data_IF_569985225559
#
_entry.id   IF_569985225559
#
_cell.length_a   1.000
_cell.length_b   1.000
_cell.length_c   1.000
_cell.angle_alpha   90.00
_cell.angle_beta   90.00
_cell.angle_gamma   90.00
#
_symmetry.space_group_name_H-M   'P 1'
#
loop_
_entity.id
_entity.type
_entity.pdbx_description
1 polymer ?
#
# COMPACT_ATOMS: atom_id res chain seq x y z
N UNK A 1 -10.64 -67.60 -15.43
CA UNK A 1 -10.62 -66.68 -14.78
C UNK A 1 -11.96 -65.89 -14.45
N UNK A 2 -12.14 -66.00 -13.28
CA UNK A 2 -13.44 -66.07 -12.73
C UNK A 2 -14.03 -64.44 -13.15
N UNK A 3 -15.14 -64.20 -13.50
CA UNK A 3 -15.70 -62.90 -14.00
C UNK A 3 -15.74 -61.72 -13.12
N UNK A 4 -15.87 -62.42 -11.41
CA UNK A 4 -15.39 -61.16 -10.44
C UNK A 4 -14.37 -60.34 -10.23
N UNK A 5 -13.60 -60.81 -10.33
CA UNK A 5 -11.78 -59.94 -10.87
C UNK A 5 -12.03 -59.01 -11.77
N UNK A 6 -12.55 -58.97 -12.53
CA UNK A 6 -12.81 -57.78 -13.88
C UNK A 6 -13.66 -57.02 -13.63
N UNK A 7 -14.96 -57.08 -12.66
CA UNK A 7 -16.10 -56.05 -12.41
C UNK A 7 -15.45 -55.06 -10.79
N UNK A 8 -14.57 -56.00 -10.32
CA UNK A 8 -13.70 -54.87 -9.05
C UNK A 8 -12.78 -53.99 -9.75
N UNK A 9 -11.83 -54.47 -10.15
CA UNK A 9 -10.89 -53.63 -11.12
C UNK A 9 -11.34 -52.21 -12.03
N UNK A 10 -12.41 -52.65 -12.47
CA UNK A 10 -13.30 -51.46 -13.15
C UNK A 10 -14.21 -50.19 -12.52
N UNK A 11 -14.24 -51.38 -11.32
CA UNK A 11 -15.03 -50.32 -10.33
C UNK A 11 -13.96 -49.76 -10.03
N UNK A 12 -12.91 -49.96 -9.05
CA UNK A 12 -11.56 -49.43 -8.53
C UNK A 12 -11.23 -48.75 -9.72
N UNK A 13 -10.81 -48.45 -10.96
CA UNK A 13 -10.28 -47.00 -11.57
C UNK A 13 -11.09 -46.01 -11.85
N UNK A 14 -12.37 -46.67 -11.41
CA UNK A 14 -13.26 -45.58 -12.02
C UNK A 14 -13.58 -44.49 -10.42
N UNK A 15 -13.38 -45.55 -9.56
CA UNK A 15 -13.19 -44.34 -8.51
C UNK A 15 -11.83 -43.65 -8.17
N UNK A 16 -10.88 -44.11 -9.03
CA UNK A 16 -9.89 -43.40 -8.86
C UNK A 16 -9.46 -41.98 -10.07
N UNK A 17 -10.55 -42.36 -10.98
CA UNK A 17 -10.27 -40.91 -11.98
C UNK A 17 -11.19 -39.82 -10.94
N UNK A 18 -11.70 -40.54 -10.19
CA UNK A 18 -12.71 -39.05 -9.32
C UNK A 18 -11.89 -38.27 -8.41
N UNK A 19 -11.15 -39.86 -7.31
CA UNK A 19 -10.35 -39.40 -6.13
C UNK A 19 -9.65 -38.30 -6.07
N UNK A 20 -8.65 -38.16 -7.80
CA UNK A 20 -7.56 -37.87 -7.83
C UNK A 20 -7.60 -35.79 -7.88
N UNK A 21 -8.49 -36.03 -8.86
CA UNK A 21 -8.99 -34.72 -8.87
C UNK A 21 -9.82 -33.76 -8.09
N UNK A 22 -10.54 -34.60 -7.22
CA UNK A 22 -11.20 -33.93 -5.82
C UNK A 22 -9.99 -33.75 -4.58
N UNK A 23 -9.01 -34.78 -4.62
CA UNK A 23 -7.98 -34.78 -3.78
C UNK A 23 -7.21 -32.88 -4.25
N UNK A 24 -6.92 -32.66 -5.30
CA UNK A 24 -6.31 -31.85 -5.98
C UNK A 24 -6.85 -30.73 -5.67
N UNK A 25 -8.66 -30.43 -5.64
CA UNK A 25 -9.49 -29.60 -5.01
C UNK A 25 -9.38 -29.38 -4.02
N UNK A 26 -9.32 -30.00 -3.10
CA UNK A 26 -9.26 -30.10 -1.73
C UNK A 26 -8.26 -29.26 -1.82
N UNK A 27 -6.73 -29.84 -1.90
CA UNK A 27 -5.48 -29.31 -1.87
C UNK A 27 -5.52 -27.90 -2.33
N UNK A 28 -5.88 -27.23 -3.37
CA UNK A 28 -5.96 -26.00 -3.84
C UNK A 28 -6.90 -25.42 -2.95
N UNK A 29 -7.78 -25.30 -2.50
CA UNK A 29 -8.61 -25.16 -1.57
C UNK A 29 -7.61 -24.43 -0.24
N UNK A 30 -7.01 -25.72 0.45
CA UNK A 30 -5.95 -25.65 1.08
C UNK A 30 -4.79 -24.39 0.92
N UNK A 31 -4.59 -24.78 -0.43
CA UNK A 31 -3.41 -23.57 -0.75
C UNK A 31 -3.99 -21.95 -0.68
N UNK A 32 -5.12 -21.84 -0.85
CA UNK A 32 -5.81 -20.64 -1.19
C UNK A 32 -5.73 -19.89 0.57
N UNK A 33 -5.91 -20.72 1.53
CA UNK A 33 -5.90 -20.52 2.77
C UNK A 33 -4.63 -20.07 3.16
N UNK A 34 -3.41 -20.50 2.62
CA UNK A 34 -2.32 -20.44 2.83
C UNK A 34 -1.27 -19.69 1.95
N UNK A 35 -2.12 -18.97 1.34
CA UNK A 35 -1.99 -17.88 0.25
C UNK A 35 -0.14 -17.93 -0.01
N UNK A 36 0.29 -18.92 -0.90
CA UNK A 36 1.72 -19.20 -1.10
C UNK A 36 2.05 -17.90 -2.04
N UNK A 37 3.32 -17.28 -1.71
CA UNK A 37 3.86 -15.55 -2.17
C UNK A 37 3.76 -16.23 -3.94
N UNK A 38 3.90 -17.07 -4.70
CA UNK A 38 4.01 -16.99 -5.83
C UNK A 38 2.57 -16.63 -6.45
N UNK A 39 0.97 -17.30 -6.32
CA UNK A 39 0.20 -16.83 -6.37
C UNK A 39 -0.06 -15.25 -6.00
N UNK A 40 0.04 -15.07 -4.63
CA UNK A 40 -0.40 -13.92 -4.00
C UNK A 40 0.90 -12.67 -5.07
N UNK A 41 1.92 -12.72 -5.89
CA UNK A 41 2.25 -12.10 -6.65
C UNK A 41 1.84 -11.96 -8.51
N UNK A 42 0.84 -13.59 -8.46
CA UNK A 42 0.28 -13.02 -9.89
C UNK A 42 -0.73 -12.41 -9.48
N UNK A 43 -1.32 -12.57 -8.55
CA UNK A 43 -2.36 -11.52 -8.19
C UNK A 43 -2.34 -9.93 -8.25
N UNK A 44 -0.96 -9.34 -7.36
CA UNK A 44 -1.09 -7.91 -7.54
C UNK A 44 -0.51 -7.65 -9.06
N UNK A 45 0.25 -8.49 -9.65
CA UNK A 45 0.32 -8.12 -11.19
C UNK A 45 -0.94 -8.31 -11.97
N UNK A 46 -2.12 -8.85 -11.76
CA UNK A 46 -3.13 -8.63 -12.44
C UNK A 46 -3.97 -7.37 -12.12
N UNK A 47 -4.05 -7.04 -10.67
CA UNK A 47 -4.61 -5.50 -10.18
C UNK A 47 -3.64 -4.31 -10.64
N UNK A 48 -2.48 -4.98 -10.89
CA UNK A 48 -1.18 -3.75 -11.58
C UNK A 48 -1.79 -2.96 -13.33
N UNK A 49 -1.85 -3.85 -13.81
CA UNK A 49 -2.21 -4.06 -14.74
C UNK A 49 -3.99 -4.02 -15.22
N UNK A 50 -4.54 -3.71 -14.40
CA UNK A 50 -6.03 -3.44 -14.37
C UNK A 50 -6.00 -1.68 -13.76
N UNK A 51 -5.48 -1.38 -12.80
CA UNK A 51 -4.78 0.05 -12.47
C UNK A 51 -3.86 0.71 -13.57
N UNK A 52 -3.31 -0.08 -14.53
CA UNK A 52 -2.73 0.31 -15.74
C UNK A 52 -3.76 0.89 -16.72
N UNK A 53 -4.28 -0.40 -17.22
CA UNK A 53 -5.58 0.00 -18.09
C UNK A 53 -6.79 0.56 -17.67
N UNK A 54 -7.23 1.18 -16.57
CA UNK A 54 -7.82 2.49 -15.95
C UNK A 54 -7.20 2.72 -14.50
N UNK A 55 -6.44 3.84 -15.11
CA UNK A 55 -6.13 4.76 -13.79
C UNK A 55 -7.06 5.16 -13.07
N UNK A 56 -6.94 6.48 -11.97
CA UNK A 56 -8.00 7.41 -11.81
C UNK A 56 -7.47 8.74 -12.47
N UNK A 57 -9.10 8.98 -12.82
CA UNK A 57 -9.00 10.19 -13.76
C UNK A 57 -8.42 11.36 -12.83
N UNK A 58 -7.24 11.93 -13.30
CA UNK A 58 -6.41 13.64 -12.38
C UNK A 58 -7.56 14.56 -12.28
N UNK A 59 -8.50 14.92 -11.37
CA UNK A 59 -9.40 15.66 -11.31
C UNK A 59 -8.49 16.96 -10.25
N UNK A 60 -9.00 18.05 -10.27
CA UNK A 60 -8.32 19.19 -9.69
C UNK A 60 -8.64 18.67 -8.02
N UNK A 61 -7.95 18.40 -7.35
CA UNK A 61 -7.62 17.78 -5.61
C UNK A 61 -7.09 19.17 -4.53
N UNK A 62 -7.55 19.08 -3.77
CA UNK A 62 -6.93 20.24 -2.59
C UNK A 62 -5.13 19.59 -2.32
N UNK A 63 -4.82 19.25 -3.22
CA UNK A 63 -3.22 18.76 -2.97
C UNK A 63 -2.45 19.73 -3.55
N UNK A 64 -1.26 20.10 -3.15
CA UNK A 64 -0.51 21.03 -3.60
C UNK A 64 1.32 20.34 -3.64
N UNK A 65 2.22 19.95 -4.64
CA UNK A 65 3.19 19.29 -4.35
C UNK A 65 4.36 20.85 -4.02
N UNK A 66 5.40 20.91 -3.72
CA UNK A 66 5.84 21.93 -3.36
C UNK A 66 7.54 21.28 -3.34
N UNK A 67 8.20 21.42 -4.21
CA UNK A 67 9.31 20.49 -4.26
C UNK A 67 11.05 21.01 -4.24
N UNK A 68 11.52 20.73 -3.55
CA UNK A 68 13.28 20.50 -3.58
C UNK A 68 13.89 19.96 -4.40
N UNK A 69 14.22 20.50 -5.92
CA UNK A 69 13.93 20.26 -7.11
C UNK A 69 15.80 20.63 -7.54
N UNK A 70 16.17 20.18 -8.42
CA UNK A 70 17.65 20.57 -8.98
C UNK A 70 17.42 22.46 -9.70
N UNK A 71 16.14 22.83 -9.55
CA UNK A 71 16.13 24.25 -9.85
C UNK A 71 16.29 25.13 -8.50
N UNK A 72 15.87 24.59 -7.52
CA UNK A 72 16.10 25.12 -6.20
C UNK A 72 17.64 24.96 -5.37
N UNK A 73 17.71 23.77 -6.03
CA UNK A 73 19.48 23.46 -5.89
C UNK A 73 20.43 24.60 -6.42
N UNK A 74 19.90 24.62 -7.35
CA UNK A 74 21.45 25.32 -8.19
C UNK A 74 21.03 26.75 -7.94
N UNK A 75 20.14 27.40 -7.09
CA UNK A 75 19.57 28.91 -6.51
C UNK A 75 20.18 29.12 -5.28
N UNK A 76 19.66 28.01 -4.54
CA UNK A 76 20.00 27.93 -2.54
C UNK A 76 21.31 27.06 -2.37
N UNK A 77 21.75 26.52 -3.36
CA UNK A 77 22.94 25.49 -2.81
C UNK A 77 22.36 24.32 -2.04
N UNK A 78 23.79 23.65 -1.97
CA UNK A 78 23.83 22.29 -1.76
C UNK A 78 22.66 22.07 -0.61
N UNK A 79 21.66 20.59 -0.69
CA UNK A 79 21.11 20.10 0.49
C UNK A 79 22.15 19.91 1.31
N UNK A 80 21.60 19.86 2.96
CA UNK A 80 20.44 20.06 3.90
C UNK A 80 20.25 21.81 3.62
N UNK A 81 19.53 22.67 3.45
CA UNK A 81 19.81 24.12 3.38
C UNK A 81 19.15 24.07 5.13
N UNK A 82 19.71 25.31 5.31
CA UNK A 82 19.78 25.83 6.71
C UNK A 82 18.19 26.42 7.29
N UNK A 83 17.87 25.70 8.79
CA UNK A 83 16.42 25.43 8.81
C UNK A 83 16.09 27.00 8.79
N UNK A 84 16.55 28.01 8.76
CA UNK A 84 15.90 29.72 8.57
C UNK A 84 15.32 29.39 6.88
N UNK A 85 16.11 28.54 5.95
CA UNK A 85 15.26 28.71 4.83
C UNK A 85 14.16 28.00 4.86
N UNK A 86 14.16 27.10 5.81
CA UNK A 86 12.69 26.11 5.87
C UNK A 86 11.69 26.74 6.54
N UNK A 87 11.83 27.59 7.80
CA UNK A 87 11.10 28.58 8.53
C UNK A 87 10.32 28.99 7.22
N UNK A 88 11.22 29.97 5.95
CA UNK A 88 10.67 30.85 5.39
C UNK A 88 9.65 30.29 4.51
N UNK A 89 10.20 29.12 4.01
CA UNK A 89 8.98 27.96 2.94
C UNK A 89 7.48 27.83 3.83
N UNK A 90 7.47 27.51 5.05
CA UNK A 90 6.64 27.28 5.95
C UNK A 90 5.99 28.48 6.18
N UNK A 91 6.62 29.80 6.63
CA UNK A 91 6.01 30.97 6.87
C UNK A 91 4.87 31.50 5.23
N UNK A 92 5.79 31.31 4.19
CA UNK A 92 5.27 32.01 2.80
C UNK A 92 4.38 30.40 2.49
N UNK A 93 4.25 29.18 2.20
CA UNK A 93 3.19 28.38 2.86
C UNK A 93 1.46 28.89 3.24
N UNK A 94 2.02 28.84 4.49
CA UNK A 94 1.01 29.38 5.56
C UNK A 94 0.47 30.50 4.97
N UNK A 95 1.27 31.68 5.38
CA UNK A 95 0.82 33.09 5.09
C UNK A 95 -0.31 32.72 3.41
N UNK A 96 0.17 32.20 2.31
CA UNK A 96 -0.78 31.62 1.13
C UNK A 96 -2.19 31.04 1.20
N UNK A 97 -2.54 30.56 2.62
CA UNK A 97 -3.76 30.27 3.34
C UNK A 97 -3.64 28.46 3.16
N UNK A 98 -2.46 28.10 2.98
CA UNK A 98 -2.51 26.14 2.73
C UNK A 98 -3.59 25.68 4.32
N UNK A 99 -3.95 24.61 3.69
CA UNK A 99 -4.76 24.01 4.98
C UNK A 99 -3.88 23.61 5.56
N UNK A 100 -3.28 22.33 5.60
CA UNK A 100 -2.03 22.15 5.95
C UNK A 100 -0.46 21.94 5.05
N UNK A 101 0.13 22.83 5.91
CA UNK A 101 2.09 22.37 5.54
C UNK A 101 2.64 20.70 5.84
N UNK A 102 2.96 19.94 5.03
CA UNK A 102 3.45 18.58 5.43
C UNK A 102 4.85 18.42 5.05
N UNK A 103 5.88 18.37 6.27
CA UNK A 103 7.02 18.36 5.53
C UNK A 103 7.60 17.02 5.81
N UNK A 104 7.56 16.02 4.00
CA UNK A 104 8.15 15.16 4.00
C UNK A 104 10.21 15.00 4.11
N UNK A 105 10.50 15.29 5.36
CA UNK A 105 12.10 15.90 5.81
C UNK A 105 12.25 15.25 6.98
N UNK A 106 13.09 14.14 7.17
CA UNK A 106 13.83 13.73 8.95
C UNK A 106 14.39 14.95 9.29
N UNK A 107 14.35 15.25 10.27
CA UNK A 107 14.77 16.70 10.83
C UNK A 107 15.50 15.93 12.37
N UNK A 108 16.47 15.17 12.06
CA UNK A 108 16.86 14.40 13.41
C UNK A 108 18.28 14.71 14.24
N UNK A 109 18.52 16.16 13.18
CA UNK A 109 19.92 16.60 13.60
C UNK A 109 20.37 18.08 13.81
N UNK A 110 20.60 18.40 14.56
CA UNK A 110 20.33 20.03 14.73
C UNK A 110 21.28 20.36 13.26
N UNK A 111 20.68 22.00 13.11
CA UNK A 111 21.30 22.44 11.98
C UNK A 111 22.62 22.98 11.71
N UNK A 112 23.58 22.32 11.61
CA UNK A 112 24.94 22.64 10.78
C UNK A 112 25.48 23.77 10.85
N UNK A 113 24.62 24.97 10.33
CA UNK A 113 24.40 26.29 10.08
C UNK A 113 23.87 27.19 10.74
N UNK A 114 23.41 26.75 11.71
CA UNK A 114 22.85 27.44 12.93
C UNK A 114 23.55 28.36 13.74
N UNK A 115 23.56 29.19 13.83
CA UNK A 115 24.85 30.48 15.20
C UNK A 115 24.91 29.88 16.00
N UNK A 116 24.72 29.10 16.96
CA UNK A 116 24.70 28.44 18.17
C UNK A 116 25.53 27.36 17.98
N UNK A 117 25.34 26.54 17.21
CA UNK A 117 26.78 25.45 16.39
C UNK A 117 27.53 26.08 15.66
N UNK A 118 27.36 27.40 14.49
CA UNK A 118 28.54 27.56 14.42
C UNK A 118 29.78 28.77 15.61
N UNK A 119 29.05 28.98 16.49
CA UNK A 119 29.45 29.61 17.73
C UNK A 119 30.09 28.96 18.37
N UNK A 120 29.91 27.66 18.43
CA UNK A 120 30.80 26.55 19.23
C UNK A 120 31.53 26.01 18.77
N UNK A 121 31.86 26.12 17.14
CA UNK A 121 32.44 25.10 16.53
C UNK A 121 33.86 26.19 15.91
N UNK A 122 33.83 27.77 16.40
CA UNK A 122 35.14 28.47 16.59
C UNK A 122 36.17 28.49 16.94
N UNK A 123 37.44 28.91 16.62
CA UNK A 123 38.68 27.90 17.49
C UNK A 123 38.70 29.11 19.10
N UNK A 124 38.73 28.83 20.12
CA UNK A 124 38.44 29.27 21.20
C UNK A 124 39.73 30.63 21.56
N UNK A 125 40.39 31.01 20.65
CA UNK A 125 41.25 32.31 20.39
C UNK A 125 40.41 33.81 20.69
N UNK A 126 41.38 34.34 21.23
CA UNK A 126 41.18 35.76 21.70
C UNK A 126 40.28 36.78 20.93
N UNK A 127 40.93 36.46 19.53
CA UNK A 127 40.65 37.21 18.05
C UNK A 127 38.93 37.05 17.81
N UNK A 128 38.80 35.39 18.34
CA UNK A 128 37.04 35.40 17.75
C UNK A 128 35.95 35.56 18.82
N UNK A 129 36.39 35.73 20.11
CA UNK A 129 35.55 35.74 21.42
C UNK A 129 34.77 37.27 21.39
N UNK A 130 34.29 38.38 20.56
CA UNK A 130 33.56 38.65 20.21
C UNK A 130 33.06 38.31 19.45
N UNK A 131 33.94 37.93 18.31
CA UNK A 131 32.15 37.20 16.98
C UNK A 131 31.36 36.08 17.55
N UNK A 132 32.47 35.03 18.30
CA UNK A 132 31.25 34.03 19.08
C UNK A 132 30.31 34.85 19.99
N UNK A 133 30.61 35.63 20.87
CA UNK A 133 29.56 36.34 21.54
C UNK A 133 28.37 37.30 20.85
N UNK A 134 28.65 37.48 19.56
CA UNK A 134 27.69 38.04 18.62
C UNK A 134 27.05 36.84 17.89
N UNK A 135 27.61 35.78 17.73
CA UNK A 135 26.77 34.55 16.94
C UNK A 135 25.97 34.05 17.58
N UNK A 136 26.28 33.45 18.94
CA UNK A 136 25.86 33.00 20.26
C UNK A 136 24.68 33.81 20.46
N UNK A 137 24.48 34.71 20.67
CA UNK A 137 23.65 36.41 21.07
C UNK A 137 22.14 36.21 19.80
N UNK A 138 22.11 34.75 18.36
CA UNK A 138 21.17 34.92 17.67
C UNK A 138 20.54 34.00 17.60
N UNK A 139 19.18 33.88 17.91
CA UNK A 139 18.52 32.80 17.94
C UNK A 139 18.78 31.33 16.65
N UNK A 140 18.43 30.65 17.16
CA UNK A 140 19.04 29.36 16.46
C UNK A 140 17.71 28.84 15.24
N UNK A 141 18.27 28.31 14.42
CA UNK A 141 17.49 27.93 13.21
C UNK A 141 16.47 27.09 13.32
N UNK A 142 17.18 26.34 14.09
CA UNK A 142 15.68 25.18 14.95
C UNK A 142 14.70 25.96 15.90
N UNK A 143 14.67 26.74 16.61
CA UNK A 143 13.98 27.66 17.04
C UNK A 143 12.68 28.44 16.03
N UNK A 144 14.00 28.83 15.14
CA UNK A 144 13.11 29.77 13.85
C UNK A 144 11.94 29.06 13.03
N UNK A 145 12.41 27.43 12.54
CA UNK A 145 11.48 26.62 12.06
C UNK A 145 10.51 26.26 13.02
N UNK A 146 10.59 25.76 14.42
CA UNK A 146 10.20 25.37 15.53
C UNK A 146 8.93 26.43 15.74
N UNK A 147 9.40 28.29 15.66
CA UNK A 147 8.02 29.25 15.95
C UNK A 147 7.70 29.21 14.49
N UNK A 148 8.25 29.24 13.13
CA UNK A 148 6.72 28.81 12.01
C UNK A 148 5.81 27.80 12.36
N UNK A 149 6.83 26.67 12.31
CA UNK A 149 5.96 25.40 12.46
C UNK A 149 4.25 25.33 14.02
N UNK A 150 4.50 26.36 14.49
CA UNK A 150 4.21 26.59 15.84
C UNK A 150 2.45 27.57 15.56
N UNK A 151 2.87 28.47 14.33
CA UNK A 151 2.24 29.10 13.72
C UNK A 151 0.98 28.85 12.72
N UNK A 152 1.75 27.61 11.40
CA UNK A 152 1.30 27.11 10.70
C UNK A 152 0.67 26.06 10.91
N UNK A 153 -0.39 25.39 10.40
CA UNK A 153 -1.16 24.30 10.01
C UNK A 153 -0.15 23.04 9.83
N UNK A 154 0.97 22.74 10.61
CA UNK A 154 2.03 22.09 10.51
C UNK A 154 2.15 20.52 10.60
N UNK A 155 2.20 19.99 9.75
CA UNK A 155 2.61 18.49 10.07
C UNK A 155 4.20 17.87 9.53
N UNK A 156 4.93 17.50 10.32
CA UNK A 156 6.41 16.75 10.94
C UNK A 156 6.42 15.32 10.67
N UNK A 157 7.66 15.15 9.83
CA UNK A 157 7.81 13.15 9.74
C UNK A 157 8.98 13.12 11.07
N UNK A 158 8.38 11.64 10.80
CA UNK A 158 9.31 10.70 11.89
C UNK A 158 9.71 9.45 10.83
N UNK A 159 10.89 8.84 10.85
CA UNK A 159 11.23 7.72 10.24
C UNK A 159 10.38 6.44 10.92
N UNK A 160 10.46 5.20 10.34
CA UNK A 160 9.87 4.14 11.14
C UNK A 160 11.35 3.00 10.64
N UNK A 161 11.78 2.42 11.75
CA UNK A 161 13.25 2.05 12.06
C UNK A 161 12.59 0.52 13.15
N UNK A 162 13.59 -0.40 12.67
CA UNK A 162 13.59 -2.05 13.52
C UNK A 162 14.68 -1.75 14.32
N UNK A 163 15.60 -1.03 14.04
CA UNK A 163 16.97 -0.99 14.90
C UNK A 163 16.87 -0.08 16.16
N UNK A 164 16.28 1.01 15.71
CA UNK A 164 17.05 2.52 16.24
C UNK A 164 15.29 2.49 17.42
N UNK A 165 15.94 2.29 18.63
CA UNK A 165 14.83 2.31 19.75
C UNK A 165 15.08 3.91 21.13
N UNK A 166 14.83 4.69 19.74
CA UNK A 166 14.66 6.58 20.70
C UNK A 166 13.44 6.39 20.79
N UNK A 167 13.57 7.27 21.83
CA UNK A 167 11.97 8.24 22.00
C UNK A 167 11.31 8.00 21.33
N UNK A 168 9.86 7.40 21.85
CA UNK A 168 8.81 6.87 20.79
C UNK A 168 8.17 7.73 20.75
N UNK A 169 7.70 8.74 19.86
CA UNK A 169 6.92 9.57 19.11
C UNK A 169 5.52 9.81 20.13
N UNK A 170 5.15 10.89 20.29
CA UNK A 170 4.00 11.25 20.84
C UNK A 170 3.28 11.54 19.90
N UNK A 171 2.07 10.91 19.76
CA UNK A 171 0.71 11.18 19.61
C UNK A 171 -0.10 12.29 19.60
N UNK A 172 0.41 13.76 18.60
CA UNK A 172 -0.68 14.94 18.62
C UNK A 172 -2.05 14.78 18.98
N UNK A 173 -2.61 13.62 18.50
CA UNK A 173 -4.64 13.64 18.34
C UNK A 173 -4.95 12.49 19.28
N UNK A 174 -6.27 12.25 19.58
CA UNK A 174 -6.67 11.48 20.56
C UNK A 174 -6.93 9.94 20.11
N UNK A 175 -7.41 9.05 20.38
CA UNK A 175 -7.49 7.41 19.69
C UNK A 175 -8.56 6.86 20.52
N UNK A 176 -9.22 6.57 19.24
CA UNK A 176 -11.03 6.31 20.04
C UNK A 176 -10.48 4.21 19.01
N UNK A 177 -10.60 3.42 19.97
CA UNK A 177 -10.42 2.45 19.23
C UNK A 177 -11.85 1.44 20.06
N UNK A 178 -12.57 0.95 18.58
CA UNK A 178 -14.02 0.31 18.59
C UNK A 178 -13.63 -1.14 18.00
N UNK A 179 -14.24 -2.11 18.53
CA UNK A 179 -13.81 -3.85 18.39
C UNK A 179 -12.42 -4.34 19.28
N UNK A 180 -11.80 -5.32 18.22
CA UNK A 180 -10.68 -5.66 19.28
C UNK A 180 -9.86 -4.70 18.70
N UNK A 181 -8.15 -5.12 19.66
CA UNK A 181 -7.50 -4.15 19.74
C UNK A 181 -6.75 -4.22 18.40
N UNK A 182 -6.54 -2.93 18.13
CA UNK A 182 -6.10 -2.85 16.38
C UNK A 182 -4.55 -3.05 16.72
N UNK A 183 -4.31 -2.87 17.85
CA UNK A 183 -2.43 -2.92 17.64
C UNK A 183 -1.72 -4.74 17.24
N UNK A 184 -2.56 -6.01 17.56
CA UNK A 184 -2.41 -6.77 16.83
C UNK A 184 -2.34 -6.86 15.20
N UNK A 185 -3.16 -5.62 14.40
CA UNK A 185 -3.43 -6.18 13.11
C UNK A 185 -2.60 -5.26 12.29
N UNK A 186 -2.43 -4.18 12.63
CA UNK A 186 -1.16 -2.65 11.89
C UNK A 186 0.02 -3.29 11.36
N UNK A 187 0.71 -2.79 10.84
CA UNK A 187 2.26 -2.51 10.76
C UNK A 187 3.20 -2.46 11.79
N UNK A 188 4.08 -3.66 12.20
CA UNK A 188 4.53 -3.49 13.58
C UNK A 188 6.00 -3.10 12.95
N UNK A 189 6.60 -2.02 14.20
CA UNK A 189 7.83 -1.34 13.91
C UNK A 189 8.55 -1.68 15.24
N UNK A 190 10.19 -1.93 15.19
CA UNK A 190 10.28 -1.87 16.89
C UNK A 190 10.95 -0.86 17.36
N UNK A 191 10.85 -0.07 16.08
CA UNK A 191 11.56 1.19 17.14
C UNK A 191 11.40 2.78 15.73
N UNK A 192 11.82 4.16 16.09
CA UNK A 192 11.56 5.00 15.29
C UNK A 192 12.89 5.94 15.33
N UNK A 193 13.49 6.52 14.31
CA UNK A 193 14.55 8.03 14.23
C UNK A 193 12.96 9.36 14.61
N UNK A 194 13.01 10.37 15.42
CA UNK A 194 12.38 11.30 15.42
C UNK A 194 13.49 12.33 15.28
N UNK A 195 12.22 13.25 14.73
CA UNK A 195 13.03 15.03 14.75
C UNK A 195 13.25 15.40 16.22
N UNK A 196 14.32 16.41 15.98
CA UNK A 196 14.38 17.33 16.79
C UNK A 196 13.20 17.06 18.11
N UNK A 197 13.16 17.28 19.33
CA UNK A 197 12.23 17.47 20.48
C UNK A 197 11.68 18.74 19.88
N UNK A 198 12.18 20.17 19.99
CA UNK A 198 12.32 21.49 19.88
C UNK A 198 10.92 21.45 18.49
N UNK A 199 11.58 20.67 17.31
CA UNK A 199 10.70 20.66 16.34
C UNK A 199 9.52 20.05 16.31
N UNK A 200 9.58 18.52 17.13
CA UNK A 200 8.57 17.94 17.06
C UNK A 200 7.16 18.26 17.99
N UNK A 201 7.72 19.13 19.15
CA UNK A 201 6.72 19.70 20.02
C UNK A 201 5.80 20.52 19.26
N UNK A 202 6.76 21.94 18.60
CA UNK A 202 6.44 23.00 18.03
C UNK A 202 4.96 22.48 16.87
N UNK A 203 5.24 21.23 15.92
CA UNK A 203 4.55 21.01 14.74
C UNK A 203 2.99 20.72 15.66
N UNK A 204 2.03 20.72 14.61
CA UNK A 204 0.77 20.46 15.00
C UNK A 204 0.15 18.94 14.75
N UNK A 205 0.93 18.47 13.93
CA UNK A 205 0.59 17.19 13.65
C UNK A 205 2.48 16.29 13.68
N UNK A 206 2.34 14.86 13.91
CA UNK A 206 3.69 14.31 13.98
C UNK A 206 2.85 12.79 13.51
N UNK A 207 3.49 12.47 11.99
CA UNK A 207 3.57 10.96 11.38
C UNK A 207 4.77 10.53 10.72
N UNK A 208 4.37 9.43 10.22
CA UNK A 208 5.62 8.26 10.07
C UNK A 208 5.67 8.84 8.65
N UNK A 209 7.42 9.36 8.13
CA UNK A 209 7.40 9.61 6.72
C UNK A 209 7.46 7.68 5.51
N UNK A 210 8.18 7.02 6.32
CA UNK A 210 8.38 5.59 5.69
C UNK A 210 6.92 5.18 4.55
N UNK A 211 7.07 4.91 3.43
CA UNK A 211 6.75 4.51 2.77
C UNK A 211 6.76 2.98 3.10
N UNK A 212 6.17 1.73 3.54
CA UNK A 212 5.93 0.50 3.19
C UNK A 212 5.42 0.14 2.01
N UNK A 213 6.38 -0.56 1.19
CA UNK A 213 5.85 -1.31 -0.48
C UNK A 213 5.35 -2.64 -0.04
N UNK A 214 4.77 -3.15 -0.73
CA UNK A 214 4.48 -4.92 -1.02
C UNK A 214 6.20 -5.50 -0.59
N UNK A 215 5.59 -6.62 -0.49
CA UNK A 215 7.13 -7.87 -0.76
C UNK A 215 8.01 -7.97 -2.11
N UNK A 216 7.33 -7.39 -2.98
CA UNK A 216 8.11 -7.44 -3.85
C UNK A 216 8.92 -6.01 -4.44
N UNK A 217 8.74 -5.17 -3.46
CA UNK A 217 8.89 -3.49 -3.76
C UNK A 217 7.79 -2.79 -4.01
N UNK A 218 6.88 -2.88 -4.51
CA UNK A 218 5.99 -2.07 -5.23
C UNK A 218 4.87 -1.29 -3.85
N UNK A 219 4.87 0.02 -4.32
CA UNK A 219 4.26 0.88 -3.43
C UNK A 219 2.53 0.81 -3.83
N UNK A 220 1.49 0.01 -3.38
CA UNK A 220 0.34 -0.59 -4.01
C UNK A 220 -0.56 -0.27 -3.10
N UNK A 221 -0.13 0.06 -1.30
CA UNK A 221 -1.26 0.38 -0.56
C UNK A 221 -0.40 1.53 0.81
N UNK A 222 -1.17 1.84 1.13
CA UNK A 222 -0.43 3.39 2.05
C UNK A 222 -1.40 2.71 3.68
N UNK A 223 -0.21 2.76 4.97
CA UNK A 223 -0.89 2.22 5.90
C UNK A 223 -1.16 4.02 6.33
N UNK A 224 -2.58 3.80 7.38
CA UNK A 224 -3.08 4.48 7.83
C UNK A 224 -2.48 5.00 9.04
N UNK A 225 -2.35 4.05 9.86
CA UNK A 225 -1.92 4.05 11.23
C UNK A 225 -1.00 2.70 11.40
N UNK A 226 0.09 3.05 12.50
CA UNK A 226 1.60 2.19 12.26
C UNK A 226 1.41 1.65 13.48
N UNK A 227 1.98 0.78 14.13
CA UNK A 227 2.32 0.29 15.74
C UNK A 227 4.09 0.50 15.73
N UNK A 228 4.71 1.40 16.48
CA UNK A 228 5.73 1.65 16.81
C UNK A 228 6.49 1.01 18.38
N UNK A 229 6.72 0.11 18.59
CA UNK A 229 6.85 -0.45 20.02
C UNK A 229 5.55 -0.69 20.61
N UNK A 230 4.82 -1.14 19.94
CA UNK A 230 3.46 -1.49 20.60
C UNK A 230 2.22 -0.22 20.59
N UNK A 231 2.81 1.20 20.43
CA UNK A 231 2.07 2.39 20.40
C UNK A 231 1.47 2.95 19.21
N UNK A 232 0.61 2.91 18.83
CA UNK A 232 -0.66 3.23 17.68
C UNK A 232 0.31 4.98 17.04
N UNK A 233 0.54 4.72 16.39
CA UNK A 233 0.99 6.45 15.74
C UNK A 233 0.12 6.17 14.23
N UNK A 234 -0.09 7.48 13.71
CA UNK A 234 -0.33 7.85 12.32
C UNK A 234 1.04 8.41 11.73
N UNK A 235 0.46 7.79 10.19
CA UNK A 235 1.32 7.97 9.03
C UNK A 235 1.53 10.02 8.60
N UNK A 236 2.13 10.33 7.64
CA UNK A 236 2.60 11.42 7.37
C UNK A 236 0.79 12.00 6.52
N UNK A 237 1.12 11.03 5.91
CA UNK A 237 -0.76 11.45 5.00
C UNK A 237 -2.09 11.25 6.11
N UNK A 238 -1.48 10.09 6.98
CA UNK A 238 -3.03 10.54 7.85
C UNK A 238 -3.11 11.50 8.78
N UNK A 239 -1.79 11.97 8.92
CA UNK A 239 -1.57 13.52 9.87
C UNK A 239 -1.87 14.17 9.41
N UNK A 240 -1.93 14.51 7.75
CA UNK A 240 -1.58 15.46 7.09
C UNK A 240 -3.03 16.19 6.85
N UNK A 241 -3.88 14.52 6.60
CA UNK A 241 -5.38 15.08 6.35
C UNK A 241 -5.91 15.21 7.78
N UNK A 242 -5.70 14.63 8.85
CA UNK A 242 -5.99 15.00 9.99
C UNK A 242 -5.86 16.61 10.52
N UNK A 243 -4.94 17.20 10.13
CA UNK A 243 -4.98 18.61 11.08
C UNK A 243 -5.31 19.58 9.32
N UNK A 244 -5.58 18.68 8.23
CA UNK A 244 -5.80 19.72 7.35
C UNK A 244 -7.89 19.90 7.60
N UNK A 245 -8.35 19.08 8.34
CA UNK A 245 -9.52 19.39 8.66
C UNK A 245 -9.77 19.66 10.41
N UNK A 246 -8.59 19.96 10.88
CA UNK A 246 -8.73 20.47 12.01
C UNK A 246 -9.45 19.31 12.81
N UNK A 247 -9.35 18.36 12.69
CA UNK A 247 -9.90 16.91 13.42
C UNK A 247 -8.78 16.47 14.93
N UNK A 248 -9.66 16.54 15.91
CA UNK A 248 -8.71 16.72 17.45
C UNK A 248 -8.42 14.48 17.56
N UNK A 249 -9.45 13.95 17.00
CA UNK A 249 -9.46 12.24 17.23
C UNK A 249 -9.14 11.11 15.99
N UNK A 250 -8.96 10.24 16.27
CA UNK A 250 -8.85 8.58 15.09
C UNK A 250 -9.67 8.18 15.82
N UNK A 251 -10.47 7.47 15.12
CA UNK A 251 -11.47 6.77 15.62
C UNK A 251 -11.60 5.27 14.65
N UNK A 252 -10.88 4.13 15.20
CA UNK A 252 -10.34 2.81 15.02
C UNK A 252 -11.40 2.03 14.55
N UNK A 253 -11.72 1.37 13.72
CA UNK A 253 -12.76 0.34 13.66
C UNK A 253 -12.12 -1.04 13.81
N UNK A 254 -12.38 -1.93 14.25
CA UNK A 254 -11.85 -3.59 14.02
C UNK A 254 -12.80 -3.84 14.10
N UNK A 255 -12.53 -5.72 13.60
CA UNK A 255 -13.65 -6.68 13.91
C UNK A 255 -13.92 -6.81 15.85
N UNK A 256 -15.26 -7.02 15.40
CA UNK A 256 -16.39 -6.80 16.86
C UNK A 256 -17.03 -5.56 16.83
N UNK A 257 -16.49 -4.32 16.32
CA UNK A 257 -17.02 -3.05 16.53
C UNK A 257 -18.64 -2.88 16.66
N UNK A 258 -19.28 -3.74 16.07
CA UNK A 258 -20.72 -3.34 15.77
C UNK A 258 -21.20 -4.63 16.66
N UNK A 259 -20.78 -5.62 17.23
CA UNK A 259 -20.86 -6.65 17.30
C UNK A 259 -21.44 -8.01 16.25
N UNK A 260 -21.15 -7.33 14.74
CA UNK A 260 -21.38 -8.16 13.71
C UNK A 260 -20.32 -9.17 13.95
N UNK A 261 -20.27 -10.18 13.71
CA UNK A 261 -19.28 -11.64 13.19
C UNK A 261 -19.10 -11.39 11.98
N UNK A 262 -18.15 -10.50 11.13
CA UNK A 262 -17.61 -10.86 9.68
C UNK A 262 -17.81 -12.58 9.17
N UNK A 263 -18.83 -12.66 8.07
CA UNK A 263 -18.42 -14.50 7.99
C UNK A 263 -17.44 -14.52 6.94
N UNK A 264 -16.21 -15.20 7.99
CA UNK A 264 -15.39 -15.63 7.08
C UNK A 264 -13.93 -15.19 7.22
N UNK A 265 -13.85 -14.03 7.82
CA UNK A 265 -12.68 -12.57 8.26
C UNK A 265 -11.73 -13.24 9.26
N UNK A 266 -10.34 -13.78 8.94
CA UNK A 266 -9.96 -13.37 10.07
C UNK A 266 -9.56 -12.11 10.92
N UNK A 267 -9.92 -11.48 11.78
CA UNK A 267 -9.75 -10.50 12.44
C UNK A 267 -9.20 -9.21 11.96
N UNK A 268 -9.00 -8.38 12.41
CA UNK A 268 -8.38 -6.98 11.21
C UNK A 268 -9.35 -5.83 11.73
N UNK A 269 -8.34 -4.60 11.07
CA UNK A 269 -9.14 -3.19 11.13
C UNK A 269 -9.81 -3.24 9.95
N UNK A 270 -11.07 -2.73 10.22
CA UNK A 270 -12.52 -2.75 8.81
C UNK A 270 -12.35 -1.12 8.66
N UNK A 271 -11.77 -0.12 9.51
CA UNK A 271 -11.74 1.17 8.39
C UNK A 271 -10.99 2.39 9.85
N UNK A 272 -10.81 3.38 9.00
CA UNK A 272 -10.23 4.27 10.15
C UNK A 272 -10.82 5.94 9.57
N UNK A 273 -11.70 6.33 10.64
CA UNK A 273 -12.55 7.47 10.64
C UNK A 273 -11.21 8.91 11.14
N UNK A 274 -10.86 9.57 10.39
CA UNK A 274 -9.93 11.01 9.99
C UNK A 274 -10.96 12.16 9.96
N UNK A 275 -11.65 13.01 11.50
CA UNK A 275 -12.33 14.14 11.01
C UNK A 275 -13.43 13.53 9.99
N UNK A 276 -13.82 14.28 9.17
CA UNK A 276 -15.57 14.30 8.33
C UNK A 276 -14.94 12.81 7.89
N UNK A 277 -14.15 12.26 7.54
CA UNK A 277 -13.54 11.44 6.72
C UNK A 277 -13.45 9.73 6.89
N UNK A 278 -14.38 9.12 6.70
CA UNK A 278 -14.35 7.69 7.18
C UNK A 278 -13.85 6.43 5.90
N UNK A 279 -12.44 6.08 6.45
CA UNK A 279 -11.44 5.62 4.98
C UNK A 279 -11.65 4.05 5.58
N UNK A 280 -12.41 3.52 4.20
CA UNK A 280 -12.20 1.78 4.22
C UNK A 280 -10.72 0.92 4.40
N UNK A 281 -10.57 0.22 5.21
CA UNK A 281 -9.30 -0.24 5.18
C UNK A 281 -8.72 -2.08 5.11
N UNK A 282 -8.04 -2.10 4.06
CA UNK A 282 -7.66 -3.46 4.46
C UNK A 282 -7.23 -3.95 6.31
N UNK A 283 -7.06 -5.72 6.94
CA UNK A 283 -7.04 -6.07 7.37
C UNK A 283 -5.46 -5.66 8.61
N UNK A 284 -5.05 -4.84 7.93
CA UNK A 284 -4.28 -4.15 8.43
C UNK A 284 -3.92 -2.64 8.16
N UNK A 285 -5.59 -2.27 8.77
CA UNK A 285 -5.36 -0.74 8.46
C UNK A 285 -4.47 -0.07 7.36
N UNK A 286 -4.67 -0.95 5.84
CA UNK A 286 -3.81 0.02 4.63
C UNK A 286 -5.15 0.30 3.89
N UNK A 287 -4.77 1.55 3.01
CA UNK A 287 -6.25 1.32 1.79
C UNK A 287 -4.65 1.15 0.48
N UNK A 288 -5.68 0.64 -0.39
CA UNK A 288 -5.25 0.28 -1.89
C UNK A 288 -5.11 2.06 -2.22
N UNK A 289 -4.03 2.24 -3.19
CA UNK A 289 -3.57 4.01 -3.28
C UNK A 289 -4.28 3.51 -5.16
N UNK A 290 -5.08 4.13 -5.16
CA UNK A 290 -5.64 4.23 -6.61
C UNK A 290 -4.81 5.30 -7.67
N UNK A 291 -4.23 4.95 -8.32
CA UNK A 291 -2.97 5.85 -9.08
C UNK A 291 -3.80 6.44 -10.28
N UNK A 292 -3.30 7.67 -10.71
CA UNK A 292 -3.33 8.53 -11.74
C UNK A 292 -2.44 8.35 -12.60
N UNK A 293 -2.47 8.26 -14.12
CA UNK A 293 -1.63 8.42 -15.23
C UNK A 293 -0.56 9.41 -14.92
N UNK A 294 -1.20 10.49 -14.39
CA UNK A 294 -0.75 12.19 -14.64
C UNK A 294 0.31 12.09 -13.51
N UNK A 295 1.32 12.57 -13.45
CA UNK A 295 2.10 13.63 -12.24
C UNK A 295 1.51 14.42 -11.59
N UNK A 296 1.80 15.09 -10.46
CA UNK A 296 1.51 16.00 -10.23
C UNK A 296 2.03 17.66 -10.61
N UNK A 297 1.75 18.55 -10.79
CA UNK A 297 2.86 19.22 -11.55
C UNK A 297 2.82 20.59 -9.97
N UNK A 298 4.49 19.67 -9.61
CA UNK A 298 5.21 20.66 -8.47
C UNK A 298 5.39 22.25 -8.46
N UNK A 299 5.64 22.88 -7.51
CA UNK A 299 5.79 24.10 -7.62
C UNK A 299 7.31 23.96 -6.83
N UNK A 300 8.47 24.56 -7.89
CA UNK A 300 9.71 24.59 -7.24
C UNK A 300 9.63 25.40 -5.84
N UNK A 301 10.45 24.95 -5.08
CA UNK A 301 10.87 25.55 -3.23
C UNK A 301 11.13 26.89 -4.00
N UNK A 302 12.39 27.17 -4.86
CA UNK A 302 12.93 28.62 -5.24
C UNK A 302 11.62 29.74 -5.42
N UNK A 303 10.85 29.41 -6.25
CA UNK A 303 10.10 30.10 -6.84
C UNK A 303 9.17 30.44 -5.86
N UNK A 304 8.98 30.17 -4.81
CA UNK A 304 8.44 30.58 -3.42
C UNK A 304 8.80 31.32 -2.96
N UNK A 305 10.25 30.81 -2.62
CA UNK A 305 10.76 31.65 -1.56
C UNK A 305 11.64 33.35 -2.38
N UNK A 306 11.71 33.10 -3.68
CA UNK A 306 11.44 34.17 -4.74
C UNK A 306 10.88 35.23 -5.04
N UNK A 307 9.43 34.77 -4.63
CA UNK A 307 7.80 35.20 -4.81
C UNK A 307 7.58 35.16 -6.01
N UNK A 308 7.87 34.07 -7.06
CA UNK A 308 7.44 33.60 -8.22
C UNK A 308 6.27 32.93 -8.10
N UNK A 309 5.48 32.99 -7.77
CA UNK A 309 4.59 32.07 -7.66
C UNK A 309 3.11 32.70 -7.69
N UNK A 310 2.06 31.62 -7.61
CA UNK A 310 0.70 32.14 -7.55
C UNK A 310 0.22 31.48 -6.20
N UNK A 311 -0.33 32.87 -5.10
CA UNK A 311 -0.39 32.17 -3.78
C UNK A 311 -1.94 31.56 -3.64
N UNK A 312 -2.73 31.79 -5.00
CA UNK A 312 -4.21 31.18 -4.92
C UNK A 312 -3.95 29.37 -5.11
N UNK A 313 -2.42 29.08 -6.16
CA UNK A 313 -2.57 27.68 -6.01
C UNK A 313 -2.07 27.30 -4.67
N UNK A 314 -1.79 27.53 -3.91
CA UNK A 314 -1.60 27.17 -2.38
C UNK A 314 -2.52 27.08 -1.47
N UNK A 315 -3.89 28.04 -1.42
CA UNK A 315 -4.86 28.57 -0.49
C UNK A 315 -5.63 27.25 -0.68
N UNK A 316 -6.43 27.24 0.52
CA UNK A 316 -6.93 25.88 1.15
C UNK A 316 -6.86 24.38 0.49
N UNK A 317 -5.23 24.27 0.25
CA UNK A 317 -4.32 22.74 0.06
C UNK A 317 -4.13 22.25 0.92
N UNK A 318 -3.63 20.98 0.92
CA UNK A 318 -2.72 20.32 1.60
C UNK A 318 -1.31 20.58 1.16
N UNK A 319 -0.11 21.08 1.14
CA UNK A 319 0.75 21.68 0.96
C UNK A 319 1.58 20.28 1.27
N UNK A 320 2.14 19.70 0.12
CA UNK A 320 3.42 18.32 0.67
C UNK A 320 4.83 19.13 0.67
N UNK A 321 5.50 19.08 1.10
CA UNK A 321 6.96 20.15 0.96
C UNK A 321 7.95 18.89 1.53
N UNK A 322 9.02 18.74 0.43
CA UNK A 322 9.82 17.16 0.20
C UNK A 322 10.58 17.52 -0.88
N UNK A 323 11.43 16.90 -1.09
CA UNK A 323 12.20 16.79 -2.43
C UNK A 323 12.53 15.38 -3.03
N UNK A 324 12.87 16.03 -4.64
CA UNK A 324 12.36 14.57 -5.63
C UNK A 324 13.91 14.98 -6.46
N UNK A 325 14.47 15.97 -5.59
CA UNK A 325 15.96 15.77 -6.64
C UNK A 325 16.80 14.37 -6.57
N UNK A 326 17.64 14.24 -7.25
CA UNK A 326 18.64 13.14 -7.68
C UNK A 326 19.48 12.84 -6.21
N UNK A 327 19.59 12.14 -5.43
CA UNK A 327 19.98 11.86 -4.41
C UNK A 327 19.86 12.39 -3.35
N UNK A 328 18.61 12.79 -2.91
CA UNK A 328 17.79 13.20 -2.05
C UNK A 328 16.37 12.08 -1.62
N UNK A 329 16.12 11.62 -2.49
CA UNK A 329 14.85 10.89 -3.01
C UNK A 329 15.18 9.66 -3.44
N UNK A 330 14.68 8.54 -2.48
CA UNK A 330 15.00 6.95 -3.04
C UNK A 330 13.75 6.96 -3.99
N UNK A 331 13.24 7.11 -5.55
CA UNK A 331 12.15 6.43 -6.28
C UNK A 331 11.74 5.04 -6.06
N UNK A 332 10.25 5.08 -6.09
CA UNK A 332 9.62 3.75 -5.46
C UNK A 332 9.16 3.10 -6.67
N UNK A 333 9.06 1.41 -7.11
CA UNK A 333 7.97 1.22 -8.03
C UNK A 333 6.84 1.25 -7.51
N UNK A 334 5.89 1.85 -8.28
CA UNK A 334 4.36 1.89 -8.52
C UNK A 334 3.45 1.20 -9.72
N UNK A 335 2.35 0.68 -9.66
CA UNK A 335 1.50 0.16 -10.52
C UNK A 335 1.55 0.89 -11.54
N UNK A 336 1.48 2.65 -11.77
CA UNK A 336 0.96 3.06 -12.98
C UNK A 336 1.86 3.99 -13.42
N UNK A 337 2.37 4.72 -12.42
CA UNK A 337 3.68 5.84 -12.60
C UNK A 337 5.01 4.63 -13.04
N UNK A 338 5.10 3.58 -12.76
CA UNK A 338 6.66 3.12 -12.81
C UNK A 338 7.60 2.98 -11.48
N UNK A 339 8.76 4.06 -11.97
CA UNK A 339 9.32 4.66 -10.41
C UNK A 339 9.21 5.88 -10.42
N UNK A 340 8.53 6.35 -9.14
CA UNK A 340 7.94 7.97 -8.88
C UNK A 340 8.44 8.00 -7.56
N UNK A 341 9.49 9.32 -7.29
CA UNK A 341 9.97 9.99 -5.86
C UNK A 341 8.74 9.45 -4.85
N UNK A 342 9.42 9.92 -3.82
CA UNK A 342 8.04 9.03 -2.63
C UNK A 342 7.01 10.69 -2.25
N UNK A 343 7.16 11.56 -2.94
CA UNK A 343 6.61 13.03 -2.57
C UNK A 343 5.27 12.77 -3.70
N UNK A 344 5.58 12.58 -4.91
CA UNK A 344 4.59 12.27 -5.72
C UNK A 344 3.67 11.15 -5.26
N UNK A 345 4.31 9.74 -4.50
CA UNK A 345 3.24 8.79 -4.32
C UNK A 345 2.23 9.22 -2.92
N UNK A 346 2.48 10.00 -1.91
CA UNK A 346 1.97 10.60 -1.22
C UNK A 346 1.32 11.56 -1.90
N UNK A 347 1.41 12.29 -2.93
CA UNK A 347 0.43 13.39 -3.57
C UNK A 347 -0.88 12.37 -3.82
N UNK A 348 -0.47 11.52 -4.50
CA UNK A 348 -1.09 10.24 -4.77
C UNK A 348 -2.17 9.31 -3.88
N UNK A 349 -1.97 9.18 -2.59
CA UNK A 349 -2.87 8.99 -1.33
C UNK A 349 -3.63 9.78 -1.33
N UNK A 350 -2.65 10.96 -0.37
CA UNK A 350 -3.62 12.15 -0.04
C UNK A 350 -5.10 12.16 -1.15
N UNK A 351 -4.58 12.20 -2.47
CA UNK A 351 -5.70 12.21 -3.58
C UNK A 351 -6.23 11.34 -3.57
N UNK A 352 -6.09 9.96 -3.51
CA UNK A 352 -7.03 9.17 -3.37
C UNK A 352 -7.83 8.62 -2.29
N UNK A 353 -7.18 9.17 -0.86
CA UNK A 353 -8.23 9.57 0.21
C UNK A 353 -9.01 10.53 0.04
N UNK A 354 -9.14 11.66 -0.17
CA UNK A 354 -9.95 13.19 -0.52
C UNK A 354 -10.76 12.38 -1.73
N UNK A 355 -10.73 12.13 -2.39
CA UNK A 355 -11.49 11.54 -3.61
C UNK A 355 -12.54 10.62 -3.35
N UNK A 356 -11.89 9.33 -2.44
CA UNK A 356 -13.19 8.33 -2.03
C UNK A 356 -13.12 7.32 -3.27
N UNK A 357 -12.18 7.60 -4.17
CA UNK A 357 -12.33 6.32 -4.69
C UNK A 357 -11.20 5.37 -4.42
N UNK A 358 -11.67 4.56 -3.44
CA UNK A 358 -11.03 3.52 -2.96
C UNK A 358 -10.90 2.24 -3.75
N UNK A 359 -9.94 1.56 -3.74
CA UNK A 359 -10.05 0.02 -4.18
C UNK A 359 -10.28 -0.52 -2.52
N UNK A 360 -11.31 -1.69 -3.03
CA UNK A 360 -11.58 -2.31 -1.85
C UNK A 360 -11.50 -4.18 -1.96
N UNK A 361 -11.01 -4.92 -1.08
CA UNK A 361 -11.76 -6.65 -1.47
C UNK A 361 -12.70 -6.69 -0.83
N UNK A 362 -13.68 -6.78 -1.26
CA UNK A 362 -14.88 -7.21 -0.50
C UNK A 362 -14.84 -8.40 0.78
N UNK A 363 -15.12 -8.51 1.95
CA UNK A 363 -15.15 -9.65 2.93
C UNK A 363 -15.68 -10.84 2.26
N UNK A 364 -16.76 -11.16 1.74
CA UNK A 364 -17.43 -12.42 0.93
C UNK A 364 -16.32 -12.85 -0.25
N UNK A 365 -15.44 -11.68 -0.84
CA UNK A 365 -15.03 -12.52 -1.65
C UNK A 365 -13.95 -13.23 -1.92
N UNK A 366 -13.51 -13.48 -0.79
CA UNK A 366 -12.39 -15.11 -0.29
C UNK A 366 -13.62 -16.09 -0.17
N UNK A 367 -14.95 -15.94 0.26
CA UNK A 367 -15.77 -17.07 -0.12
C UNK A 367 -16.44 -17.86 -0.87
N UNK A 368 -16.52 -16.53 -1.94
CA UNK A 368 -17.01 -16.18 -3.09
C UNK A 368 -16.53 -17.37 -4.04
N UNK A 369 -15.54 -16.80 -4.06
CA UNK A 369 -14.14 -17.51 -4.80
C UNK A 369 -14.23 -18.77 -4.51
N UNK A 370 -13.92 -19.35 -2.88
CA UNK A 370 -13.79 -20.95 -2.41
C UNK A 370 -15.06 -21.05 -3.21
N UNK A 371 -15.99 -21.07 -2.68
CA UNK A 371 -17.31 -21.84 -3.43
C UNK A 371 -17.66 -21.53 -5.09
N UNK A 372 -17.01 -20.70 -5.50
CA UNK A 372 -17.14 -21.00 -7.09
C UNK A 372 -16.11 -21.95 -7.47
N UNK A 373 -14.79 -22.10 -6.70
CA UNK A 373 -14.26 -23.02 -7.00
C UNK A 373 -14.49 -24.46 -6.82
N UNK A 374 -15.07 -24.41 -5.70
CA UNK A 374 -15.72 -25.94 -5.52
C UNK A 374 -17.21 -26.01 -6.29
N UNK A 375 -17.81 -25.47 -6.91
CA UNK A 375 -18.82 -25.85 -7.78
C UNK A 375 -18.42 -26.25 -9.20
N UNK A 376 -17.40 -25.05 -9.69
CA UNK A 376 -16.88 -25.46 -11.11
C UNK A 376 -16.06 -26.57 -10.90
N UNK A 377 -15.37 -26.74 -9.69
CA UNK A 377 -14.39 -28.02 -10.12
C UNK A 377 -15.41 -29.10 -9.55
N UNK A 378 -16.15 -29.01 -8.97
CA UNK A 378 -16.95 -30.45 -8.61
C UNK A 378 -17.74 -30.64 -10.38
N UNK A 379 -18.75 -29.70 -10.84
CA UNK A 379 -18.77 -29.80 -12.29
C UNK A 379 -17.73 -30.48 -13.40
N UNK A 380 -16.66 -29.96 -13.48
CA UNK A 380 -15.77 -30.24 -14.65
C UNK A 380 -15.28 -31.95 -13.90
N UNK A 381 -15.43 -32.10 -12.55
CA UNK A 381 -15.16 -33.63 -12.20
C UNK A 381 -16.19 -34.65 -13.06
N UNK A 382 -16.77 -34.33 -13.12
CA UNK A 382 -18.55 -34.92 -13.50
C UNK A 382 -18.36 -34.63 -14.53
N UNK A 383 -18.07 -33.82 -15.69
CA UNK A 383 -18.27 -33.37 -16.83
C UNK A 383 -17.55 -34.12 -17.89
N UNK A 384 -16.44 -34.03 -17.35
CA UNK A 384 -14.97 -34.57 -18.16
C UNK A 384 -15.01 -35.84 -18.37
N UNK A 385 -15.09 -37.07 -17.57
CA UNK A 385 -15.32 -38.17 -18.08
C UNK A 385 -16.77 -38.74 -18.99
N UNK A 386 -17.63 -37.62 -19.37
CA UNK A 386 -18.76 -38.06 -19.79
C UNK A 386 -18.74 -37.00 -21.57
N UNK A 387 -18.38 -35.84 -21.39
CA UNK A 387 -17.36 -34.76 -22.68
C UNK A 387 -16.71 -34.88 -23.32
N UNK A 388 -15.57 -35.62 -22.65
CA UNK A 388 -14.08 -35.94 -23.48
C UNK A 388 -13.71 -34.74 -23.42
N UNK A 389 -12.09 -34.35 -23.54
CA UNK A 389 -11.06 -33.84 -23.09
C UNK A 389 -11.61 -32.35 -24.04
N UNK A 390 -11.79 -32.53 -25.16
CA UNK A 390 -12.41 -30.74 -26.15
C UNK A 390 -13.47 -30.10 -25.78
N UNK A 391 -14.22 -30.76 -25.07
CA UNK A 391 -15.43 -30.19 -24.61
C UNK A 391 -15.51 -28.98 -23.54
N UNK A 392 -14.30 -29.97 -22.72
CA UNK A 392 -13.88 -29.77 -20.87
C UNK A 392 -13.04 -28.59 -21.07
N UNK A 393 -12.14 -28.29 -22.02
CA UNK A 393 -11.30 -26.95 -22.26
C UNK A 393 -12.00 -26.35 -22.63
N UNK A 394 -13.16 -26.22 -23.92
CA UNK A 394 -13.78 -24.88 -24.00
C UNK A 394 -14.43 -24.51 -22.81
N UNK A 395 -15.09 -25.48 -22.02
CA UNK A 395 -15.97 -25.31 -20.63
C UNK A 395 -14.96 -24.02 -20.03
N UNK A 396 -13.95 -24.52 -19.92
CA UNK A 396 -12.83 -24.25 -18.44
C UNK A 396 -12.28 -23.10 -19.34
N UNK A 397 -12.15 -22.91 -21.18
CA UNK A 397 -11.69 -21.33 -21.21
C UNK A 397 -12.91 -20.60 -21.18
N UNK A 398 -14.09 -20.85 -21.28
CA UNK A 398 -15.65 -20.18 -21.42
C UNK A 398 -15.28 -19.52 -19.75
N UNK A 399 -15.35 -20.36 -18.58
CA UNK A 399 -15.09 -20.41 -17.53
C UNK A 399 -14.15 -19.30 -17.01
N UNK A 400 -12.88 -19.40 -17.26
CA UNK A 400 -11.72 -18.25 -17.01
C UNK A 400 -11.96 -17.10 -17.74
N UNK A 401 -12.60 -16.98 -19.13
CA UNK A 401 -12.57 -16.27 -19.83
C UNK A 401 -13.92 -15.38 -19.00
N UNK A 402 -14.90 -15.25 -18.35
CA UNK A 402 -15.89 -15.14 -17.99
C UNK A 402 -15.28 -15.11 -16.47
N UNK A 403 -13.98 -15.29 -15.60
CA UNK A 403 -13.82 -14.91 -14.76
C UNK A 403 -12.93 -13.70 -14.76
N UNK A 404 -11.79 -13.53 -15.43
CA UNK A 404 -11.49 -12.68 -15.99
C UNK A 404 -12.07 -11.18 -15.95
N UNK A 405 -13.09 -11.67 -17.54
CA UNK A 405 -14.23 -10.41 -17.42
C UNK A 405 -14.82 -10.07 -16.41
N UNK A 406 -15.63 -10.49 -15.42
CA UNK A 406 -16.10 -10.33 -14.34
C UNK A 406 -15.54 -9.69 -13.52
N UNK A 407 -14.14 -10.27 -13.24
CA UNK A 407 -12.96 -9.60 -12.58
C UNK A 407 -12.93 -8.13 -12.70
N UNK A 408 -12.63 -7.85 -13.92
CA UNK A 408 -12.50 -6.71 -14.42
C UNK A 408 -13.61 -5.48 -14.67
N UNK A 409 -14.95 -6.45 -14.83
CA UNK A 409 -15.92 -5.31 -14.67
C UNK A 409 -16.10 -5.02 -13.28
N UNK A 410 -15.67 -6.20 -11.80
CA UNK A 410 -16.01 -5.44 -10.89
C UNK A 410 -14.97 -4.34 -10.73
N UNK A 411 -13.83 -4.21 -10.86
CA UNK A 411 -12.79 -3.57 -10.77
C UNK A 411 -13.07 -2.07 -11.42
N UNK A 412 -13.62 -2.46 -12.79
CA UNK A 412 -13.68 -1.02 -13.51
C UNK A 412 -15.20 -0.20 -13.29
N UNK A 413 -15.97 -1.14 -12.62
CA UNK A 413 -17.02 -0.08 -11.91
C UNK A 413 -17.36 -0.28 -10.89
N UNK A 414 -16.71 -1.18 -9.89
CA UNK A 414 -17.03 -1.16 -8.43
C UNK A 414 -16.08 -0.65 -7.52
N UNK A 415 -14.84 -0.27 -8.18
CA UNK A 415 -13.74 -0.56 -7.47
C UNK A 415 -13.30 -1.60 -6.60
N UNK A 416 -13.94 -3.07 -6.73
CA UNK A 416 -13.29 -4.30 -6.37
C UNK A 416 -12.57 -4.82 -6.85
N UNK A 417 -11.61 -5.26 -5.95
CA UNK A 417 -10.18 -5.88 -6.25
C UNK A 417 -10.88 -7.72 -5.91
N UNK A 418 -10.82 -8.30 -7.18
CA UNK A 418 -11.38 -9.89 -7.15
C UNK A 418 -10.50 -10.84 -7.90
N UNK A 419 -9.63 -11.42 -7.49
CA UNK A 419 -8.64 -12.02 -8.37
C UNK A 419 -9.10 -13.06 -9.17
N UNK A 420 -9.16 -13.75 -10.36
CA UNK A 420 -9.58 -14.82 -10.92
C UNK A 420 -8.47 -15.55 -11.09
N UNK A 421 -7.12 -15.10 -10.81
CA UNK A 421 -5.91 -16.34 -10.19
C UNK A 421 -6.28 -17.69 -9.74
N UNK A 422 -6.57 -17.67 -9.01
CA UNK A 422 -6.60 -18.87 -8.28
C UNK A 422 -7.83 -19.99 -8.85
N UNK A 423 -8.94 -19.33 -9.28
CA UNK A 423 -10.12 -19.53 -10.22
C UNK A 423 -9.47 -20.45 -11.37
N UNK A 424 -8.56 -20.05 -12.38
CA UNK A 424 -7.98 -19.88 -13.14
C UNK A 424 -6.88 -21.16 -13.31
N UNK A 425 -5.95 -21.38 -11.87
CA UNK A 425 -5.18 -22.01 -11.65
C UNK A 425 -5.31 -23.26 -11.89
N UNK A 426 -6.67 -23.26 -10.79
CA UNK A 426 -7.34 -24.61 -10.12
C UNK A 426 -8.02 -25.44 -11.44
N UNK A 427 -8.94 -24.66 -11.97
CA UNK A 427 -9.40 -25.36 -13.43
C UNK A 427 -8.73 -26.30 -14.48
N UNK A 428 -7.42 -25.10 -14.87
CA UNK A 428 -6.02 -26.09 -15.52
C UNK A 428 -5.84 -27.10 -15.00
N UNK A 429 -5.56 -27.18 -13.60
CA UNK A 429 -4.76 -28.04 -12.83
C UNK A 429 -5.86 -29.09 -13.11
N UNK A 430 -7.14 -28.94 -12.64
CA UNK A 430 -8.32 -30.04 -12.91
C UNK A 430 -8.31 -30.65 -14.06
N UNK A 431 -8.42 -29.97 -15.18
CA UNK A 431 -8.48 -30.26 -16.64
C UNK A 431 -6.78 -31.12 -16.99
N UNK A 432 -5.76 -30.45 -16.65
CA UNK A 432 -5.08 -31.36 -17.21
C UNK A 432 -4.63 -32.85 -16.06
N UNK A 433 -4.49 -32.79 -15.42
CA UNK A 433 -4.75 -33.78 -14.40
C UNK A 433 -5.76 -35.18 -15.07
N UNK A 434 -6.91 -34.41 -15.29
CA UNK A 434 -7.97 -35.32 -15.87
C UNK A 434 -7.58 -36.12 -17.34
N UNK A 435 -7.13 -35.00 -18.44
CA UNK A 435 -7.11 -35.21 -19.73
C UNK A 435 -5.81 -36.51 -19.50
N UNK A 436 -4.67 -36.06 -18.55
CA UNK A 436 -3.63 -37.25 -18.65
C UNK A 436 -4.56 -38.26 -18.22
N UNK A 437 -5.14 -38.62 -17.40
CA UNK A 437 -5.66 -39.78 -16.88
C UNK A 437 -6.81 -40.50 -17.89
N UNK A 438 -7.16 -39.88 -18.76
CA UNK A 438 -8.37 -40.28 -19.85
C UNK A 438 -7.19 -40.31 -21.17
N UNK A 439 -6.09 -39.84 -21.49
CA UNK A 439 -4.66 -40.47 -22.26
C UNK A 439 -4.52 -41.31 -22.06
N UNK A 440 -4.11 -41.65 -20.41
CA UNK A 440 -3.34 -43.13 -19.85
C UNK A 440 -4.01 -44.01 -20.19
N UNK A 441 -5.64 -43.90 -19.60
CA UNK A 441 -6.52 -45.08 -19.71
C UNK A 441 -6.89 -45.51 -21.42
N UNK A 442 -7.03 -44.60 -22.31
CA UNK A 442 -6.96 -44.86 -23.35
C UNK A 442 -5.85 -45.39 -24.51
N UNK A 443 -4.97 -45.12 -24.18
CA UNK A 443 -3.01 -45.47 -24.18
C UNK A 443 -3.18 -47.27 -23.83
N UNK A 444 -3.71 -47.99 -22.67
CA UNK A 444 -3.47 -48.83 -22.13
C UNK A 444 -4.51 -49.76 -23.03
N UNK A 445 -6.00 -49.26 -23.24
CA UNK A 445 -7.12 -50.03 -24.17
C UNK A 445 -6.40 -50.60 -25.62
N UNK A 446 -5.79 -49.01 -25.95
CA UNK A 446 -4.85 -49.80 -27.03
C UNK A 446 -4.23 -50.62 -27.52
N UNK A 447 -3.01 -50.57 -26.20
CA UNK A 447 -2.08 -51.93 -25.88
C UNK A 447 -2.86 -52.78 -25.45
N UNK A 448 -3.59 -53.19 -24.95
CA UNK A 448 -4.44 -54.56 -24.92
C UNK A 448 -5.13 -54.97 -25.74
N UNK A 449 -5.81 -53.85 -26.57
CA UNK A 449 -6.74 -54.79 -28.06
C UNK A 449 -5.50 -55.24 -28.90
N UNK A 450 -3.99 -54.34 -29.30
CA UNK A 450 -3.03 -55.25 -30.21
C UNK A 450 -2.50 -56.11 -29.83
N UNK A 451 -2.47 -56.29 -28.09
CA UNK A 451 -1.64 -57.80 -27.15
C UNK A 451 -3.30 -58.79 -27.71
N UNK A 452 -3.92 -58.44 -28.00
CA UNK A 452 -4.97 -59.20 -28.30
C UNK A 452 -4.89 -59.95 -29.08
N UNK A 453 -4.83 -58.78 -30.50
CA UNK A 453 -4.58 -59.39 -31.93
C UNK A 453 -3.04 -60.20 -32.31
N UNK A 454 -2.37 -59.95 -30.99
CA UNK A 454 -0.69 -60.39 -32.07
C UNK A 454 -0.89 -61.81 -31.23
N UNK A 455 -1.43 -62.23 -30.52
CA UNK A 455 -1.89 -63.60 -30.37
C UNK A 455 -2.66 -64.56 -31.13
N UNK A 456 -3.22 -64.00 -31.79
CA UNK A 456 -3.88 -64.57 -32.86
C UNK A 456 -3.84 -64.52 -34.08
N UNK A 457 -2.39 -64.13 -35.14
CA UNK A 457 -1.47 -63.94 -35.66
C UNK A 457 -0.17 -65.19 -35.49
#
# INVERSE_FOLDING_TARGET
MPKSKRHSLSKFRNWVAYLIPLGLLVLAIALQAVAPPVLTQLQLMVFDEYQSLKPRVKTPLPVQVVDIDEESLAQLGQWPWPRNELARLVDVVSESGAAAVVIDVLLSEPDRLSPDVLGRMLPDWPEYQAAREVILDRVSHDELLAQSLSRANSVLGFALDDDHHDEIPRMKAGLVKAGDPPDAFLPYFGGSISALPVLAEAANGYGAISLVPDADGVVRRASMLVSVAGHILPTLDAEALRVAQSASTYIVKSTNASGQQSFGSSGGVVGVKIGALSVPTDSQGRIWVRYADQISQPISAWRLLSGDFDPAALAGKIVLLGSSAAGLSRPQPTPVLGVAPALEIRAQILETLISGEFLYQPDWAKGAEILSLVLLGLLLIWLLPRLGALWCALIGLVAIGTAIGGSWILFAQYNALISPIYFAFVIVLIYLTQSLQVYLASEKEKQEVRGAFGRYL
#
